data_IF_287875353391
#
_entry.id   IF_287875353391
#
_cell.length_a   1.000
_cell.length_b   1.000
_cell.length_c   1.000
_cell.angle_alpha   90.00
_cell.angle_beta   90.00
_cell.angle_gamma   90.00
#
_symmetry.space_group_name_H-M   'P 1'
#
loop_
_entity.id
_entity.type
_entity.pdbx_description
1 polymer ?
#
# COMPACT_ATOMS: atom_id res chain seq x y z
N UNK A 1 -1.40 11.38 -15.59
CA UNK A 1 -2.70 11.23 -15.75
C UNK A 1 -2.73 10.19 -14.82
N UNK A 2 -1.88 9.30 -14.14
CA UNK A 2 -2.23 8.22 -12.92
C UNK A 2 -2.90 8.73 -11.84
N UNK A 3 -2.05 9.75 -11.75
CA UNK A 3 -2.68 10.60 -9.99
C UNK A 3 -4.28 10.63 -10.23
N UNK A 4 -4.86 11.07 -11.38
CA UNK A 4 -6.21 11.22 -11.25
C UNK A 4 -7.12 9.87 -11.08
N UNK A 5 -6.63 9.10 -11.92
CA UNK A 5 -7.37 7.55 -11.60
C UNK A 5 -7.05 7.13 -10.38
N UNK A 6 -6.32 7.11 -8.86
CA UNK A 6 -6.30 7.34 -8.07
C UNK A 6 -7.29 8.09 -7.32
N UNK A 7 -7.37 9.07 -7.33
CA UNK A 7 -9.12 10.23 -6.44
C UNK A 7 -10.34 9.66 -7.11
N UNK A 8 -10.54 8.61 -8.31
CA UNK A 8 -11.91 8.38 -8.61
C UNK A 8 -12.06 6.80 -8.47
N UNK A 9 -11.00 6.46 -7.36
CA UNK A 9 -11.04 4.89 -6.17
C UNK A 9 -11.16 5.09 -5.38
N UNK A 10 -12.10 5.80 -4.29
CA UNK A 10 -12.45 5.54 -2.76
C UNK A 10 -11.30 4.97 -1.86
N UNK A 11 -10.05 5.37 -2.18
CA UNK A 11 -8.54 4.86 -1.50
C UNK A 11 -8.17 5.95 -0.60
N UNK A 12 -8.57 7.15 -0.93
CA UNK A 12 -7.91 8.42 0.17
C UNK A 12 -8.32 7.99 1.11
N UNK A 13 -7.72 7.69 2.18
CA UNK A 13 -7.57 7.75 3.85
C UNK A 13 -8.49 9.23 4.24
N UNK A 14 -9.98 9.51 3.88
CA UNK A 14 -10.15 10.54 4.32
C UNK A 14 -9.76 12.25 3.66
N UNK A 15 -10.66 12.98 4.21
CA UNK A 15 -10.67 14.31 3.54
C UNK A 15 -9.31 15.41 4.31
N UNK A 16 -8.84 14.83 5.30
CA UNK A 16 -7.38 15.10 5.53
C UNK A 16 -5.76 14.74 5.39
N UNK A 17 -5.78 13.71 4.57
CA UNK A 17 -4.87 12.97 3.70
C UNK A 17 -3.78 14.11 3.00
N UNK A 18 -3.18 14.71 3.36
CA UNK A 18 -2.02 15.49 3.36
C UNK A 18 -1.17 15.00 2.29
N UNK A 19 -0.81 13.31 2.38
CA UNK A 19 -0.12 12.63 1.53
C UNK A 19 -0.01 12.80 0.14
N UNK A 20 1.43 12.99 -0.83
CA UNK A 20 1.67 13.24 -2.02
C UNK A 20 1.61 11.48 -2.65
N UNK A 21 1.00 11.70 -3.84
CA UNK A 21 0.90 10.34 -4.79
C UNK A 21 2.41 10.11 -4.67
N UNK A 22 3.29 10.68 -4.60
CA UNK A 22 5.14 9.84 -4.70
C UNK A 22 5.05 9.37 -3.01
N UNK A 23 4.62 9.78 -1.60
CA UNK A 23 4.51 9.35 -0.58
C UNK A 23 4.15 8.13 -0.34
N UNK A 24 2.92 8.02 -0.87
CA UNK A 24 1.79 6.64 -1.15
C UNK A 24 2.60 5.85 -1.63
N UNK A 25 3.61 6.27 -3.22
CA UNK A 25 3.82 5.24 -3.86
C UNK A 25 5.34 4.61 -3.33
N UNK A 26 6.27 5.20 -2.45
CA UNK A 26 7.05 5.11 -2.00
C UNK A 26 6.74 3.89 -0.58
N UNK A 27 5.88 4.50 -0.23
CA UNK A 27 4.88 3.34 1.30
C UNK A 27 4.82 1.68 0.67
N UNK A 28 4.15 2.13 -0.47
CA UNK A 28 3.77 0.61 -0.76
C UNK A 28 5.11 -0.36 -1.38
N UNK A 29 6.09 0.61 -1.78
CA UNK A 29 6.86 -0.34 -2.15
C UNK A 29 7.64 -0.35 -1.31
N UNK A 30 7.96 0.10 0.18
CA UNK A 30 8.58 -0.36 1.81
C UNK A 30 8.30 -1.32 2.11
N UNK A 31 6.87 -1.81 2.06
CA UNK A 31 5.65 -2.91 2.86
C UNK A 31 5.67 -4.09 2.10
N UNK A 32 6.15 -4.16 0.62
CA UNK A 32 6.10 -5.19 -0.31
C UNK A 32 6.96 -6.14 0.16
N UNK A 33 6.64 -7.64 0.32
CA UNK A 33 7.22 -8.61 0.95
C UNK A 33 8.22 -9.24 -0.30
N UNK A 34 7.34 -9.00 -1.77
CA UNK A 34 7.64 -9.01 -3.21
C UNK A 34 7.00 -8.22 -4.01
N UNK A 35 7.70 -7.50 -4.70
CA UNK A 35 7.82 -6.50 -5.73
C UNK A 35 7.72 -7.28 -7.04
N UNK A 36 6.64 -7.00 -8.41
CA UNK A 36 6.76 -7.42 -9.55
C UNK A 36 7.30 -6.49 -10.38
N UNK A 37 8.47 -6.60 -10.71
CA UNK A 37 8.99 -5.47 -11.91
C UNK A 37 8.46 -6.07 -13.57
N UNK A 38 7.46 -5.44 -13.71
CA UNK A 38 6.72 -6.09 -15.44
C UNK A 38 7.08 -5.21 -16.25
N UNK A 39 6.66 -5.47 -17.32
CA UNK A 39 7.12 -5.00 -18.25
C UNK A 39 8.58 -4.90 -19.21
N UNK A 40 9.90 -5.58 -18.62
CA UNK A 40 10.95 -5.89 -18.87
C UNK A 40 10.98 -6.07 -20.16
N UNK A 41 10.55 -6.36 -20.64
CA UNK A 41 10.33 -6.18 -22.41
C UNK A 41 10.17 -5.55 -23.16
N UNK A 42 9.92 -4.26 -22.49
CA UNK A 42 9.20 -2.59 -23.06
C UNK A 42 10.84 -1.65 -22.69
N UNK A 43 11.30 -2.29 -21.94
CA UNK A 43 12.97 -1.45 -22.33
C UNK A 43 14.10 -2.10 -22.38
N UNK A 44 15.69 -1.20 -22.06
CA UNK A 44 16.58 -2.16 -22.01
C UNK A 44 17.22 -2.90 -20.85
N UNK A 45 18.01 -3.98 -20.84
CA UNK A 45 18.36 -4.81 -19.58
C UNK A 45 18.97 -3.66 -18.46
N UNK A 46 19.78 -2.86 -19.15
CA UNK A 46 20.07 -1.48 -18.07
C UNK A 46 19.48 -1.11 -17.32
N UNK A 47 18.14 -0.22 -18.00
CA UNK A 47 17.07 0.48 -17.56
C UNK A 47 16.07 -0.43 -16.40
N UNK A 48 16.10 -1.67 -16.86
CA UNK A 48 15.42 -2.45 -16.08
C UNK A 48 16.38 -2.74 -14.70
N UNK A 49 17.41 -2.75 -14.75
CA UNK A 49 19.03 -2.89 -13.57
C UNK A 49 18.62 -1.84 -12.69
N UNK A 50 18.54 -0.51 -13.58
CA UNK A 50 18.54 0.68 -12.37
C UNK A 50 16.90 0.70 -12.01
N UNK A 51 16.24 0.49 -12.16
CA UNK A 51 14.97 0.18 -11.49
C UNK A 51 14.88 -0.78 -10.40
N UNK A 52 15.61 -1.93 -10.30
CA UNK A 52 15.71 -2.94 -9.82
C UNK A 52 16.89 -2.67 -8.84
N UNK A 53 17.48 -1.93 -8.92
CA UNK A 53 18.51 -1.52 -7.88
C UNK A 53 18.04 -0.21 -7.14
N UNK A 54 17.03 0.67 -7.62
CA UNK A 54 16.19 1.59 -6.83
C UNK A 54 15.59 0.96 -5.91
N UNK A 55 14.52 -0.22 -6.12
CA UNK A 55 13.69 -0.90 -5.34
C UNK A 55 14.45 -1.87 -4.65
N UNK A 56 15.62 -2.37 -4.38
CA UNK A 56 16.47 -2.96 -3.24
C UNK A 56 16.73 -1.52 -2.71
N UNK A 57 17.51 -0.27 -3.05
CA UNK A 57 17.66 0.73 -1.82
C UNK A 57 16.48 0.89 -1.19
N UNK A 58 15.08 1.02 -1.61
CA UNK A 58 13.85 1.46 -0.72
C UNK A 58 13.49 0.45 -0.28
N UNK A 59 13.67 -1.22 -0.46
CA UNK A 59 13.14 -2.25 0.35
C UNK A 59 14.35 -3.25 -0.13
N UNK A 60 15.12 -3.50 0.94
CA UNK A 60 16.21 -4.42 0.83
C UNK A 60 16.00 -6.28 1.00
N UNK A 61 14.38 -5.84 1.56
CA UNK A 61 13.97 -7.29 2.21
C UNK A 61 13.07 -8.10 1.09
N UNK A 62 12.50 -7.04 0.29
CA UNK A 62 11.28 -7.47 -0.58
C UNK A 62 12.09 -8.30 -1.73
N UNK A 63 11.72 -9.36 -1.99
CA UNK A 63 11.75 -10.06 -3.28
C UNK A 63 11.63 -9.70 -4.47
N UNK A 64 12.39 -8.97 -5.59
CA UNK A 64 12.30 -8.54 -7.11
C UNK A 64 12.09 -9.66 -7.57
N UNK A 65 10.98 -10.01 -8.67
CA UNK A 65 10.87 -10.33 -9.69
C UNK A 65 10.45 -9.95 -11.04
N UNK A 66 11.49 -10.15 -12.01
CA UNK A 66 11.45 -9.87 -13.07
C UNK A 66 10.51 -10.47 -14.06
N UNK A 67 9.19 -9.44 -14.75
CA UNK A 67 7.89 -10.52 -15.39
C UNK A 67 7.82 -9.66 -16.57
N UNK A 68 7.11 -10.37 -17.70
CA UNK A 68 7.01 -9.71 -19.20
C UNK A 68 5.65 -10.00 -18.80
N UNK A 69 4.20 -9.40 -19.59
CA UNK A 69 2.97 -9.32 -19.67
C UNK A 69 2.44 -10.07 -18.27
N UNK A 70 2.90 -9.78 -17.01
CA UNK A 70 2.50 -10.18 -15.52
C UNK A 70 3.02 -11.67 -15.25
N UNK A 71 3.68 -12.37 -16.47
CA UNK A 71 3.73 -13.92 -16.03
C UNK A 71 5.00 -13.93 -15.05
N UNK A 72 4.72 -14.34 -13.83
CA UNK A 72 5.37 -14.79 -12.61
C UNK A 72 5.45 -16.63 -12.26
N UNK A 73 6.27 -16.98 -12.03
CA UNK A 73 5.71 -17.95 -10.95
C UNK A 73 4.78 -17.51 -9.74
N UNK A 74 3.83 -18.39 -9.58
CA UNK A 74 3.00 -18.11 -8.78
C UNK A 74 3.93 -18.44 -7.17
N UNK A 75 4.81 -19.40 -7.03
CA UNK A 75 5.18 -19.78 -5.66
C UNK A 75 5.84 -18.53 -5.12
N UNK A 76 6.66 -17.89 -5.76
CA UNK A 76 7.21 -16.78 -5.62
C UNK A 76 6.06 -15.54 -5.26
N UNK A 77 5.12 -15.14 -5.82
CA UNK A 77 4.25 -14.31 -5.21
C UNK A 77 2.79 -14.88 -3.97
N UNK A 78 2.67 -16.07 -4.23
CA UNK A 78 1.47 -16.39 -3.63
C UNK A 78 1.69 -17.59 -2.57
N UNK A 79 1.33 -17.67 -1.14
CA UNK A 79 1.76 -18.83 -0.16
C UNK A 79 3.29 -18.39 0.25
N UNK A 80 3.94 -17.78 -0.38
CA UNK A 80 5.54 -17.32 0.41
C UNK A 80 5.58 -17.38 1.76
N UNK A 81 4.79 -17.28 2.47
CA UNK A 81 4.91 -17.43 4.18
C UNK A 81 5.44 -16.05 4.49
N UNK A 82 5.97 -15.03 3.95
CA UNK A 82 6.66 -13.80 4.38
C UNK A 82 6.22 -12.73 4.93
N UNK A 83 5.04 -13.19 4.88
CA UNK A 83 3.82 -11.89 5.80
C UNK A 83 4.47 -11.74 7.27
N UNK A 84 4.92 -11.22 7.73
CA UNK A 84 4.84 -10.80 9.28
C UNK A 84 4.54 -10.07 10.03
N UNK A 85 3.07 -10.45 10.90
CA UNK A 85 2.74 -9.25 11.31
C UNK A 85 2.71 -8.51 12.37
N UNK A 86 4.05 -8.81 13.15
CA UNK A 86 4.40 -7.47 13.67
C UNK A 86 4.99 -6.69 13.47
N UNK A 87 5.81 -6.63 12.17
CA UNK A 87 6.57 -5.74 10.94
C UNK A 87 4.68 -5.02 10.49
N UNK A 88 4.59 -6.05 9.89
CA UNK A 88 2.97 -5.28 9.56
C UNK A 88 2.25 -4.16 10.57
N UNK A 89 2.38 -4.70 11.74
CA UNK A 89 1.69 -3.67 12.75
C UNK A 89 2.43 -2.21 12.70
N UNK A 90 3.54 -2.57 12.93
CA UNK A 90 4.43 -1.04 12.97
C UNK A 90 4.35 -0.31 11.33
N UNK A 91 4.55 -1.01 10.71
CA UNK A 91 4.03 -0.08 9.20
C UNK A 91 2.72 0.31 9.10
N UNK A 92 1.65 -0.04 9.70
CA UNK A 92 -0.15 0.64 9.34
C UNK A 92 0.21 1.34 10.53
N UNK A 93 0.15 2.59 10.40
CA UNK A 93 -0.43 3.42 11.35
C UNK A 93 -1.59 3.86 12.00
N UNK A 94 -2.77 2.97 11.53
CA UNK A 94 -4.14 2.41 11.66
C UNK A 94 -3.81 1.55 13.28
N UNK A 95 -2.82 0.73 13.36
CA UNK A 95 -2.73 0.66 14.97
C UNK A 95 -1.79 1.11 16.19
N UNK A 96 -1.63 2.16 15.61
CA UNK A 96 -1.53 2.97 16.66
C UNK A 96 -2.61 4.10 16.84
N UNK A 97 -3.39 4.13 15.81
CA UNK A 97 -5.22 4.85 16.12
C UNK A 97 -5.61 3.87 17.12
N UNK A 98 -5.53 2.78 16.51
CA UNK A 98 -6.66 1.54 17.27
C UNK A 98 -6.42 1.49 18.98
N UNK A 99 -4.98 1.56 18.85
CA UNK A 99 -4.04 1.77 20.64
C UNK A 99 -4.45 2.93 21.15
N UNK A 100 -4.71 4.46 20.36
CA UNK A 100 -4.87 5.32 20.77
C UNK A 100 -6.54 5.45 21.17
N UNK A 101 -7.02 4.60 21.03
CA UNK A 101 -9.13 4.46 21.13
C UNK A 101 -10.01 4.19 22.14
N UNK A 102 -9.00 3.42 23.26
CA UNK A 102 -9.59 2.97 24.36
C UNK A 102 -9.63 4.95 25.24
N UNK A 103 -10.20 5.67 24.43
CA UNK A 103 -9.88 7.32 24.46
C UNK A 103 -11.23 8.41 24.10
N UNK A 104 -12.02 7.91 23.42
CA UNK A 104 -13.13 9.18 22.44
C UNK A 104 -14.34 8.68 22.23
N UNK A 105 -14.84 8.15 23.15
CA UNK A 105 -16.61 8.52 22.81
C UNK A 105 -17.00 8.50 21.38
N UNK A 106 -17.63 7.12 21.04
CA UNK A 106 -18.58 7.04 20.34
C UNK A 106 -20.08 7.94 20.16
N UNK A 107 -19.98 9.14 19.30
CA UNK A 107 -21.08 10.00 18.94
C UNK A 107 -21.83 8.83 18.43
N UNK A 108 -22.68 7.81 19.23
CA UNK A 108 -24.29 7.68 18.34
C UNK A 108 -24.93 8.38 18.15
N UNK A 109 -25.28 8.89 17.46
CA UNK A 109 -26.06 10.24 16.54
C UNK A 109 -27.55 9.55 16.31
N UNK A 110 -28.15 9.62 17.40
CA UNK A 110 -29.18 8.47 17.96
C UNK A 110 -30.26 9.67 17.31
N UNK A 111 -30.88 9.42 16.71
CA UNK A 111 -32.28 10.51 15.74
C UNK A 111 -33.63 10.41 16.70
N UNK A 112 -33.98 10.54 17.81
CA UNK A 112 -35.25 11.17 18.06
C UNK A 112 -36.04 11.14 17.51
N UNK A 113 -37.25 10.22 16.80
CA UNK A 113 -38.49 10.47 15.53
C UNK A 113 -39.31 10.97 16.82
N UNK A 114 -40.27 11.84 16.84
CA UNK A 114 -41.78 11.97 17.34
C UNK A 114 -41.83 13.41 18.59
N UNK A 115 -42.69 14.17 18.11
CA UNK A 115 -43.81 14.69 17.77
C UNK A 115 -44.55 16.30 18.48
N UNK A 116 -45.33 16.41 17.86
CA UNK A 116 -46.90 17.23 17.66
C UNK A 116 -46.21 18.20 18.87
N UNK A 117 -46.79 19.88 18.08
CA UNK A 117 -47.09 21.12 18.69
C UNK A 117 -47.55 21.89 17.81
#
# INVERSE_FOLDING_TARGET
KAADDLVERDMAAGEEDTRTVAELLISQVEFADVIVLNKVDLVSEQEADRVETLLRKLNPEAEVVRSVKGQVDLGRVVGTNRFDFDRAAEAAGWLQEINTDEGSRHHHHHHPGGGRG
#
